data_IF_084233700352
#
_entry.id   IF_084233700352
#
_cell.length_a   1.000
_cell.length_b   1.000
_cell.length_c   1.000
_cell.angle_alpha   90.00
_cell.angle_beta   90.00
_cell.angle_gamma   90.00
#
_symmetry.space_group_name_H-M   'P 1'
#
loop_
_entity.id
_entity.type
_entity.pdbx_description
1 polymer ?
#
# COMPACT_ATOMS: atom_id res chain seq x y z
N UNK A 1 -31.19 40.82 -2.37
CA UNK A 1 -30.31 40.22 -3.00
C UNK A 1 -28.97 40.25 -1.75
N UNK A 2 -29.05 40.36 -0.60
CA UNK A 2 -27.90 40.23 0.14
C UNK A 2 -27.32 38.63 0.51
N UNK A 3 -28.59 38.13 0.57
CA UNK A 3 -28.39 36.32 0.98
C UNK A 3 -28.11 35.38 -0.13
N UNK A 4 -28.33 36.03 -1.31
CA UNK A 4 -27.90 35.22 -2.40
C UNK A 4 -26.22 34.70 -2.45
N UNK A 5 -26.00 36.10 -2.05
CA UNK A 5 -24.18 36.38 -2.53
C UNK A 5 -23.34 35.74 -0.96
N UNK A 6 -24.14 35.76 -0.21
CA UNK A 6 -23.65 34.75 1.39
C UNK A 6 -23.72 33.27 0.84
N UNK A 7 -24.45 32.64 0.05
CA UNK A 7 -24.66 31.35 -0.06
C UNK A 7 -23.50 31.01 -0.91
N UNK A 8 -23.16 31.80 -2.04
CA UNK A 8 -22.14 31.57 -3.08
C UNK A 8 -21.18 31.46 -2.49
N UNK A 9 -20.53 32.31 -1.76
CA UNK A 9 -19.47 32.32 -1.33
C UNK A 9 -18.72 30.96 -0.17
N UNK A 10 -20.02 30.76 0.69
CA UNK A 10 -20.34 29.65 1.63
C UNK A 10 -19.91 28.71 1.14
N UNK A 11 -20.83 28.31 -0.06
CA UNK A 11 -20.22 26.95 -1.14
C UNK A 11 -18.77 27.10 -1.64
N UNK A 12 -18.22 28.27 -2.11
CA UNK A 12 -16.60 28.02 -2.21
C UNK A 12 -15.77 27.63 -1.63
N UNK A 13 -16.01 28.47 -0.14
CA UNK A 13 -15.22 28.10 1.00
C UNK A 13 -15.19 26.95 1.56
N UNK A 14 -16.04 25.83 1.42
CA UNK A 14 -16.91 24.79 1.46
C UNK A 14 -15.98 23.48 0.41
N UNK A 15 -16.14 24.14 -0.60
CA UNK A 15 -15.46 23.36 -1.52
C UNK A 15 -13.84 23.21 -1.43
N UNK A 16 -13.29 24.73 -0.95
CA UNK A 16 -11.77 24.64 -0.54
C UNK A 16 -10.79 23.59 0.22
N UNK A 17 -11.80 23.02 0.64
CA UNK A 17 -11.90 22.03 2.35
C UNK A 17 -10.96 20.69 1.46
N UNK A 18 -10.71 20.42 -0.05
CA UNK A 18 -9.95 19.75 -0.66
C UNK A 18 -8.69 19.03 -0.01
N UNK A 19 -8.61 18.37 1.06
CA UNK A 19 -7.64 17.46 1.30
C UNK A 19 -6.32 17.96 1.02
N UNK A 20 -5.94 19.28 1.59
CA UNK A 20 -4.59 19.62 1.45
C UNK A 20 -3.69 18.06 2.12
N UNK A 21 -3.11 17.15 1.47
CA UNK A 21 -1.99 16.37 1.31
C UNK A 21 -0.87 17.31 1.87
N UNK A 22 -0.57 17.22 2.62
CA UNK A 22 1.00 17.55 3.58
C UNK A 22 1.84 17.25 2.33
N UNK A 23 2.24 18.16 1.28
CA UNK A 23 3.43 17.32 0.33
C UNK A 23 4.59 17.15 1.21
N UNK A 24 4.67 16.05 1.19
CA UNK A 24 6.07 15.49 2.25
C UNK A 24 5.70 14.57 2.92
N UNK A 25 4.72 13.87 3.44
CA UNK A 25 4.69 13.02 4.64
C UNK A 25 5.21 11.80 4.08
N UNK A 26 5.98 11.61 4.77
CA UNK A 26 7.03 10.46 5.07
C UNK A 26 6.46 9.02 5.48
N UNK A 27 6.47 8.11 4.55
CA UNK A 27 5.56 6.48 5.36
C UNK A 27 5.95 6.35 6.56
N UNK A 28 7.41 6.48 7.19
CA UNK A 28 8.14 6.20 8.42
C UNK A 28 6.91 7.08 9.37
N UNK A 29 6.50 8.11 9.14
CA UNK A 29 5.71 9.55 9.95
C UNK A 29 4.44 9.18 10.19
N UNK A 30 3.80 8.45 9.07
CA UNK A 30 2.49 7.87 8.96
C UNK A 30 2.41 6.60 10.12
N UNK A 31 3.15 5.57 9.57
CA UNK A 31 3.22 4.54 10.31
C UNK A 31 3.35 4.63 11.74
N UNK A 32 4.28 5.48 12.11
CA UNK A 32 4.81 6.16 13.95
C UNK A 32 3.48 6.93 14.12
N UNK A 33 2.53 7.66 13.62
CA UNK A 33 1.11 8.15 13.79
C UNK A 33 0.18 7.06 14.22
N UNK A 34 0.42 6.38 13.23
CA UNK A 34 -1.03 5.12 13.48
C UNK A 34 -0.58 4.45 14.14
N UNK A 35 0.39 3.72 15.00
CA UNK A 35 0.66 3.11 15.85
C UNK A 35 0.58 3.80 17.54
N UNK A 36 1.15 5.22 17.51
CA UNK A 36 0.98 6.18 18.68
C UNK A 36 -0.72 6.11 18.83
N UNK A 37 -1.49 6.15 18.22
CA UNK A 37 -2.51 6.01 18.16
C UNK A 37 -3.24 5.30 18.62
N UNK A 38 -2.72 4.19 18.60
CA UNK A 38 -3.01 2.47 19.49
C UNK A 38 -3.52 1.54 18.27
N UNK A 39 -3.31 2.02 17.15
CA UNK A 39 -3.58 0.43 16.06
C UNK A 39 -2.24 0.38 15.66
N UNK A 40 -2.30 -0.85 16.02
CA UNK A 40 -1.48 -2.22 15.73
C UNK A 40 -1.37 -2.35 13.89
N UNK A 41 -2.17 -2.08 13.33
CA UNK A 41 -2.57 -2.17 11.79
C UNK A 41 -2.66 -1.04 10.80
N UNK A 42 -1.71 -0.94 9.71
CA UNK A 42 -2.65 0.18 8.96
C UNK A 42 -2.78 -0.61 7.21
N UNK A 43 -3.52 0.46 6.70
CA UNK A 43 -4.10 0.28 5.75
C UNK A 43 -3.40 1.49 4.38
N UNK A 44 -2.45 1.17 3.90
CA UNK A 44 -1.54 1.94 3.09
C UNK A 44 -3.08 2.51 2.00
N UNK A 45 -3.83 1.71 1.47
CA UNK A 45 -4.99 2.05 0.07
C UNK A 45 -5.72 3.19 0.90
N UNK A 46 -5.79 3.13 1.89
CA UNK A 46 -6.33 3.91 2.77
C UNK A 46 -5.96 5.26 3.25
N UNK A 47 -4.81 4.99 3.97
CA UNK A 47 -4.04 5.84 5.19
C UNK A 47 -3.52 7.33 4.35
N UNK A 48 -2.92 6.54 2.96
CA UNK A 48 -1.91 7.41 1.61
C UNK A 48 -2.78 8.28 0.93
N UNK A 49 -2.54 9.62 0.92
CA UNK A 49 -2.90 11.07 0.73
C UNK A 49 -3.18 11.03 -0.64
N UNK A 50 -1.77 10.35 -1.37
CA UNK A 50 -1.87 10.48 -2.79
C UNK A 50 -2.13 9.03 -3.32
N UNK A 51 -2.87 9.35 -4.71
CA UNK A 51 -3.32 7.99 -5.07
C UNK A 51 -1.94 7.24 -6.22
N UNK A 52 -2.48 5.58 -5.95
CA UNK A 52 -1.25 4.63 -6.69
C UNK A 52 -2.12 3.70 -6.64
N UNK A 53 -1.37 2.77 -7.26
CA UNK A 53 -2.14 1.56 -7.36
C UNK A 53 -1.51 -0.12 -7.63
N UNK A 54 -0.07 0.20 -7.22
CA UNK A 54 1.11 -0.61 -6.85
C UNK A 54 1.72 -0.05 -5.58
N UNK A 55 2.24 -0.46 -4.63
CA UNK A 55 3.22 -0.26 -4.11
C UNK A 55 4.42 -1.80 -4.39
N UNK A 56 5.95 -1.38 -4.20
CA UNK A 56 7.18 -1.87 -4.36
C UNK A 56 7.61 -1.87 -2.74
N UNK A 57 8.18 -2.67 -2.57
CA UNK A 57 9.20 -3.16 -1.73
C UNK A 57 10.58 -4.21 -2.14
N UNK A 58 11.90 -3.19 -2.07
CA UNK A 58 12.62 -3.93 -2.34
C UNK A 58 14.40 -3.58 -1.10
N UNK A 59 13.85 -4.84 -0.65
CA UNK A 59 15.22 -4.93 1.01
C UNK A 59 16.38 -4.15 0.01
N UNK A 60 17.76 -4.42 0.84
CA UNK A 60 18.90 -4.09 0.24
C UNK A 60 19.67 -5.23 -0.34
N UNK A 61 20.21 -4.34 -1.75
CA UNK A 61 21.00 -5.94 -2.05
C UNK A 61 20.58 -5.64 -3.51
N UNK A 62 18.90 -5.32 -3.89
CA UNK A 62 18.48 -4.97 -5.16
C UNK A 62 18.69 -3.56 -6.12
N UNK A 63 19.98 -4.01 -6.89
CA UNK A 63 20.59 -3.06 -7.28
C UNK A 63 19.68 -2.29 -8.65
N UNK A 64 20.14 -0.65 -9.05
CA UNK A 64 19.39 -0.40 -10.26
C UNK A 64 19.08 -1.03 -11.17
N UNK A 65 19.87 -2.27 -11.84
CA UNK A 65 19.48 -2.97 -12.79
C UNK A 65 17.97 -3.87 -12.88
N UNK A 66 17.92 -4.12 -11.27
CA UNK A 66 16.49 -5.27 -11.34
C UNK A 66 15.88 -4.31 -10.89
N UNK A 67 15.56 -2.90 -10.32
CA UNK A 67 14.50 -1.70 -9.59
C UNK A 67 14.09 -1.24 -10.98
N UNK A 68 15.49 -0.47 -11.40
CA UNK A 68 14.39 0.61 -12.71
C UNK A 68 13.65 -0.28 -13.76
N UNK A 69 13.84 -1.27 -14.12
CA UNK A 69 12.99 -1.96 -14.93
C UNK A 69 11.62 -2.89 -14.84
N UNK A 70 11.43 -2.79 -13.22
CA UNK A 70 10.14 -3.43 -12.80
C UNK A 70 9.00 -1.99 -12.55
N UNK A 71 10.14 -0.92 -11.97
CA UNK A 71 9.09 0.12 -11.82
C UNK A 71 8.97 1.42 -12.88
N UNK A 72 9.99 1.00 -14.14
CA UNK A 72 10.15 2.08 -15.21
C UNK A 72 9.93 3.26 -15.04
N UNK A 73 11.24 3.13 -14.13
CA UNK A 73 12.06 4.79 -14.12
C UNK A 73 13.83 4.48 -14.36
N UNK A 74 14.13 5.69 -14.41
CA UNK A 74 15.79 6.10 -14.29
C UNK A 74 16.31 6.58 -12.96
N UNK A 75 15.74 6.39 -12.13
CA UNK A 75 16.54 6.57 -10.67
C UNK A 75 17.69 6.38 -10.47
N UNK A 76 18.48 7.10 -9.80
CA UNK A 76 19.76 6.86 -9.20
C UNK A 76 19.32 6.08 -7.65
N UNK A 77 19.30 5.36 -7.23
CA UNK A 77 19.11 4.49 -5.78
C UNK A 77 20.87 4.29 -5.41
N UNK A 78 20.86 4.54 -4.13
CA UNK A 78 22.35 3.89 -3.27
C UNK A 78 21.63 2.00 -2.67
N UNK A 79 23.05 1.47 -3.17
CA UNK A 79 22.54 -0.13 -2.89
C UNK A 79 22.49 -0.49 -2.04
N UNK A 80 23.00 0.23 -0.59
CA UNK A 80 23.02 -0.14 0.46
C UNK A 80 21.34 0.35 0.99
N UNK A 81 20.78 0.38 0.68
CA UNK A 81 19.05 0.89 0.83
C UNK A 81 17.98 0.36 0.78
N UNK A 82 16.75 -0.03 1.85
CA UNK A 82 16.15 -0.78 1.39
C UNK A 82 15.04 0.73 0.67
N UNK A 83 13.79 -0.38 0.06
CA UNK A 83 13.15 0.79 -1.13
C UNK A 83 11.62 0.83 -1.16
N UNK A 84 11.04 1.67 -0.59
CA UNK A 84 9.38 2.01 -0.87
C UNK A 84 9.30 2.49 -2.49
N UNK A 85 8.69 1.78 -3.22
CA UNK A 85 8.27 2.80 -4.57
C UNK A 85 6.56 2.67 -5.00
N UNK A 86 6.09 3.65 -5.04
CA UNK A 86 4.58 3.77 -5.16
C UNK A 86 4.03 4.04 -6.71
N UNK A 87 3.77 3.45 -7.20
CA UNK A 87 3.16 3.33 -8.63
C UNK A 87 1.86 4.12 -9.04
N UNK A 88 1.14 4.76 -9.93
CA UNK A 88 0.13 4.99 -10.35
C UNK A 88 0.06 4.87 -12.18
N UNK A 89 -0.79 4.35 -12.79
CA UNK A 89 -0.79 3.98 -14.45
C UNK A 89 0.27 3.77 -14.86
N UNK A 90 1.34 3.32 -14.12
CA UNK A 90 2.75 2.94 -14.73
C UNK A 90 3.74 3.86 -14.47
N UNK A 91 3.49 5.25 -13.33
CA UNK A 91 4.46 6.01 -12.98
C UNK A 91 4.62 5.96 -11.19
N UNK A 92 5.88 6.41 -11.27
CA UNK A 92 6.34 6.54 -9.97
C UNK A 92 5.49 7.76 -9.34
N UNK A 93 5.18 7.39 -8.34
CA UNK A 93 4.26 8.99 -7.76
C UNK A 93 5.11 9.64 -6.13
N UNK A 94 5.61 8.16 -6.03
CA UNK A 94 6.14 8.15 -4.45
C UNK A 94 7.20 7.53 -4.52
N UNK A 95 8.41 7.66 -3.49
CA UNK A 95 9.54 6.72 -3.50
C UNK A 95 10.31 7.17 -2.08
N UNK A 96 11.11 6.77 -1.52
CA UNK A 96 11.60 6.88 -0.63
C UNK A 96 13.09 5.68 -0.18
N UNK A 97 14.39 5.52 -0.15
CA UNK A 97 14.89 5.08 0.67
C UNK A 97 15.29 4.92 2.10
N UNK A 98 15.09 3.84 2.75
CA UNK A 98 15.64 3.61 4.10
C UNK A 98 17.29 2.66 4.67
N UNK A 99 17.87 3.86 5.07
CA UNK A 99 19.64 3.25 5.03
C UNK A 99 19.60 2.09 6.64
N UNK A 100 19.74 0.92 6.51
CA UNK A 100 19.62 0.27 7.61
C UNK A 100 21.15 0.04 8.54
N UNK A 101 22.48 0.16 7.53
CA UNK A 101 23.48 0.49 7.90
C UNK A 101 24.19 1.88 8.15
N UNK A 102 23.54 2.44 9.04
CA UNK A 102 24.32 4.11 9.29
C UNK A 102 24.69 4.06 10.74
N UNK A 103 25.92 4.83 11.15
CA UNK A 103 26.28 4.83 12.36
C UNK A 103 25.52 5.21 13.32
N UNK A 104 24.76 6.11 12.96
CA UNK A 104 23.20 6.58 13.67
C UNK A 104 22.26 6.05 13.35
N UNK A 105 21.33 5.46 14.32
CA UNK A 105 20.20 4.90 14.02
C UNK A 105 19.22 5.81 13.18
N UNK A 106 18.66 5.76 11.49
CA UNK A 106 17.86 6.41 11.04
C UNK A 106 16.56 6.17 11.07
N UNK A 107 15.32 7.14 11.23
CA UNK A 107 13.92 6.43 11.08
C UNK A 107 13.85 5.96 10.10
N UNK A 108 13.26 4.47 10.28
CA UNK A 108 12.89 3.54 8.94
C UNK A 108 11.78 2.99 9.21
N UNK A 109 11.24 2.37 7.93
CA UNK A 109 10.45 0.88 8.24
C UNK A 109 10.87 0.08 7.44
N UNK A 110 11.10 -1.43 8.15
CA UNK A 110 11.36 -2.29 7.33
C UNK A 110 10.20 -3.30 7.03
N UNK A 111 10.15 -4.48 6.49
CA UNK A 111 9.14 -5.41 5.62
C UNK A 111 9.44 -6.79 6.27
N UNK A 112 8.75 -7.56 6.43
CA UNK A 112 8.60 -8.76 6.80
C UNK A 112 7.69 -9.84 6.05
N UNK A 113 8.12 -10.70 5.27
CA UNK A 113 10.34 -11.09 4.90
C UNK A 113 10.46 -10.06 4.55
N UNK A 114 12.07 -10.04 4.63
CA UNK A 114 12.94 -9.12 4.15
C UNK A 114 13.03 -9.70 2.72
N UNK A 115 12.50 -9.14 2.00
CA UNK A 115 12.40 -9.42 -0.02
C UNK A 115 11.76 -8.47 -0.80
N UNK A 116 11.93 -8.56 -2.57
CA UNK A 116 11.30 -8.07 -2.95
C UNK A 116 9.43 -8.23 -2.58
N UNK A 117 8.94 -7.49 -2.33
CA UNK A 117 7.67 -7.20 -2.43
C UNK A 117 6.71 -6.54 -3.47
N UNK A 118 5.73 -7.02 -3.79
CA UNK A 118 4.83 -6.17 -4.38
C UNK A 118 3.19 -6.55 -4.17
N UNK A 119 2.39 -5.38 -3.71
CA UNK A 119 0.99 -5.09 -2.89
C UNK A 119 -0.09 -4.32 -3.98
N UNK A 120 -0.78 -4.65 -4.54
CA UNK A 120 -2.11 -3.58 -5.09
C UNK A 120 -2.33 -3.14 -3.74
N UNK A 121 -3.20 -1.48 -4.61
CA UNK A 121 -4.05 -0.84 -3.21
C UNK A 121 -4.79 -1.34 -2.20
N UNK A 122 -5.68 -2.15 -2.77
CA UNK A 122 -6.77 -3.09 -2.34
C UNK A 122 -6.64 -4.08 -1.29
N UNK A 123 -5.26 -4.60 -1.29
CA UNK A 123 -4.43 -5.89 -0.49
C UNK A 123 -3.08 -5.05 -0.56
N UNK A 124 -3.02 -3.87 1.02
CA UNK A 124 -2.06 -3.20 1.33
C UNK A 124 -2.46 -2.93 3.04
N UNK A 125 -2.83 -4.14 3.11
CA UNK A 125 -3.23 -4.16 4.94
C UNK A 125 -1.93 -4.94 5.56
N UNK A 126 -1.27 -3.97 6.41
CA UNK A 126 -0.10 -4.51 7.51
C UNK A 126 -0.11 -4.09 8.91
N UNK A 127 0.10 -5.21 9.57
CA UNK A 127 0.70 -5.07 10.67
C UNK A 127 1.78 -4.56 11.32
N UNK A 128 1.91 -3.97 12.46
CA UNK A 128 2.99 -2.99 12.64
C UNK A 128 3.39 -3.28 13.76
N UNK A 129 4.95 -3.92 13.82
CA UNK A 129 5.91 -4.49 15.07
C UNK A 129 6.47 -3.06 15.10
N UNK A 130 6.85 -2.60 16.72
CA UNK A 130 7.82 -1.31 17.06
C UNK A 130 8.62 -1.77 17.32
N UNK A 131 9.84 -2.02 16.97
CA UNK A 131 10.87 -2.74 17.38
C UNK A 131 11.78 -1.52 18.07
N UNK A 132 11.93 -0.21 17.83
CA UNK A 132 12.79 0.72 18.54
C UNK A 132 12.08 2.52 18.15
N UNK A 133 11.98 3.29 18.90
CA UNK A 133 11.81 4.54 18.43
C UNK A 133 11.68 5.10 16.84
N UNK A 134 12.91 4.21 16.38
CA UNK A 134 13.07 4.21 15.01
C UNK A 134 12.89 3.55 13.68
N UNK A 135 12.53 2.43 14.24
CA UNK A 135 12.24 1.04 13.57
C UNK A 135 10.96 0.85 13.71
N UNK A 136 9.93 0.51 12.82
CA UNK A 136 9.41 -0.26 12.71
C UNK A 136 9.09 -1.47 11.43
N UNK A 137 8.35 -2.87 11.90
CA UNK A 137 8.56 -3.63 11.15
C UNK A 137 7.04 -3.61 10.71
N UNK A 138 6.46 -4.20 9.06
CA UNK A 138 5.33 -4.21 8.73
C UNK A 138 5.50 -5.62 7.87
N UNK A 139 3.66 -6.48 8.61
CA UNK A 139 4.13 -7.46 8.25
C UNK A 139 2.44 -7.94 7.53
N UNK A 140 2.70 -8.00 6.26
CA UNK A 140 1.07 -7.87 5.17
C UNK A 140 0.18 -9.23 5.98
N UNK A 141 -1.26 -8.05 5.85
CA UNK A 141 -2.14 -9.10 6.24
C UNK A 141 -2.90 -9.25 5.14
N UNK A 142 -3.10 -10.82 4.58
CA UNK A 142 -3.98 -10.67 3.65
C UNK A 142 -5.31 -10.82 3.94
N UNK A 143 -5.97 -9.85 3.00
CA UNK A 143 -7.14 -9.77 2.41
C UNK A 143 -8.10 -11.05 2.26
N UNK A 144 -8.75 -11.85 2.69
CA UNK A 144 -9.29 -13.37 2.61
C UNK A 144 -10.34 -12.63 1.58
N UNK A 145 -10.17 -12.94 0.56
CA UNK A 145 -11.63 -12.64 -0.56
C UNK A 145 -12.27 -13.83 -0.37
N UNK A 146 -13.22 -14.02 0.21
CA UNK A 146 -14.39 -14.89 0.63
C UNK A 146 -14.72 -15.30 -1.30
N UNK A 147 -14.18 -16.09 -1.86
CA UNK A 147 -14.80 -16.23 -2.81
C UNK A 147 -16.35 -17.25 -2.27
N UNK A 148 -16.59 -16.18 -3.21
CA UNK A 148 -18.48 -17.72 -2.90
C UNK A 148 -18.18 -18.50 -3.81
N UNK A 149 -18.18 -19.75 -3.20
CA UNK A 149 -18.35 -21.32 -3.27
C UNK A 149 -19.55 -21.80 -4.22
N UNK A 150 -20.62 -20.70 -4.02
CA UNK A 150 -21.81 -21.04 -4.36
C UNK A 150 -21.58 -21.60 -5.60
N UNK A 151 -20.41 -21.30 -6.77
CA UNK A 151 -20.62 -21.95 -8.01
C UNK A 151 -20.00 -23.41 -7.95
N UNK A 152 -19.52 -24.17 -7.18
CA UNK A 152 -18.58 -25.01 -6.88
C UNK A 152 -20.17 -26.05 -7.06
N UNK A 153 -21.26 -25.83 -6.60
CA UNK A 153 -22.31 -27.06 -5.86
C UNK A 153 -23.03 -27.48 -7.45
N UNK A 154 -23.10 -26.23 -8.44
CA UNK A 154 -23.50 -26.44 -9.84
C UNK A 154 -23.10 -27.32 -10.36
N UNK A 155 -21.99 -27.32 -10.30
CA UNK A 155 -21.17 -28.42 -11.53
C UNK A 155 -21.10 -29.86 -11.23
N UNK A 156 -21.54 -30.27 -9.63
CA UNK A 156 -21.22 -31.78 -9.34
C UNK A 156 -22.27 -32.35 -9.41
N UNK A 157 -23.76 -31.31 -9.43
CA UNK A 157 -24.98 -31.73 -9.52
C UNK A 157 -24.73 -32.09 -11.25
N UNK A 158 -24.45 -31.51 -12.20
CA UNK A 158 -24.66 -31.68 -13.45
C UNK A 158 -24.05 -32.89 -13.81
N UNK A 159 -22.74 -33.11 -13.23
CA UNK A 159 -21.91 -34.80 -13.81
C UNK A 159 -22.66 -35.61 -12.85
N UNK A 160 -23.18 -35.47 -11.73
CA UNK A 160 -23.77 -36.52 -11.76
C UNK A 160 -25.28 -37.03 -12.13
N UNK A 161 -26.20 -36.15 -12.43
CA UNK A 161 -27.43 -36.00 -13.53
C UNK A 161 -27.01 -36.84 -14.81
N UNK A 162 -25.75 -36.49 -15.03
CA UNK A 162 -25.02 -37.29 -16.94
C UNK A 162 -24.75 -38.82 -16.44
N UNK A 163 -24.11 -38.88 -15.33
CA UNK A 163 -23.83 -40.41 -15.11
C UNK A 163 -24.92 -41.20 -14.86
N UNK A 164 -26.18 -40.58 -14.41
CA UNK A 164 -27.15 -41.83 -13.78
C UNK A 164 -27.84 -42.03 -15.26
N UNK A 165 -27.77 -41.20 -16.39
CA UNK A 165 -28.86 -41.50 -17.68
C UNK A 165 -27.88 -42.45 -18.35
N UNK A 166 -26.89 -43.21 -18.39
CA UNK A 166 -26.09 -44.11 -19.24
C UNK A 166 -26.11 -45.21 -18.89
N UNK A 167 -26.96 -45.66 -18.38
CA UNK A 167 -27.30 -47.18 -18.00
C UNK A 167 -28.72 -47.89 -18.31
N UNK A 168 -29.65 -47.32 -19.62
CA UNK A 168 -29.93 -48.50 -20.20
C UNK A 168 -30.02 -49.14 -21.35
#
# INVERSE_FOLDING_TARGET
MKYKFFREVFLFVVLTIVSCCPSGTDIYTIVKRTYNNGNDTIDFGEELCFDWDKMYWFSIGYSLDNINPIVNINAFWQDVGDRIVFVKNGRVVYHKEYFPCHETPLKRISFNPDSALVFQKDNALFAIEKVSDKLYILSHIPKITVVDTSLSDNKTQQLNERMTHKTD
#
